data_IF_897006955014
#
_entry.id   IF_897006955014
#
_cell.length_a   1.000
_cell.length_b   1.000
_cell.length_c   1.000
_cell.angle_alpha   90.00
_cell.angle_beta   90.00
_cell.angle_gamma   90.00
#
_symmetry.space_group_name_H-M   'P 1'
#
loop_
_entity.id
_entity.type
_entity.pdbx_description
1 polymer ?
#
# COMPACT_ATOMS: atom_id res chain seq x y z
N UNK A 1 -28.84 36.35 -28.61
CA UNK A 1 -27.38 36.51 -28.27
C UNK A 1 -27.44 36.28 -26.91
N UNK A 2 -27.18 34.94 -26.23
CA UNK A 2 -27.11 34.12 -25.09
C UNK A 2 -25.66 34.22 -24.26
N UNK A 3 -25.83 34.77 -23.72
CA UNK A 3 -23.68 34.41 -22.95
C UNK A 3 -23.74 32.88 -22.36
N UNK A 4 -22.82 32.26 -23.04
CA UNK A 4 -22.22 31.09 -22.46
C UNK A 4 -21.73 31.16 -21.21
N UNK A 5 -21.79 31.32 -20.19
CA UNK A 5 -21.08 31.32 -19.08
C UNK A 5 -19.94 29.77 -18.68
N UNK A 6 -19.04 30.27 -19.27
CA UNK A 6 -17.68 29.24 -19.32
C UNK A 6 -17.41 28.49 -18.01
N UNK A 7 -17.66 26.94 -17.78
CA UNK A 7 -17.50 26.56 -17.50
C UNK A 7 -16.06 25.95 -17.08
N UNK A 8 -15.62 27.15 -15.87
CA UNK A 8 -14.19 26.69 -15.24
C UNK A 8 -14.16 25.32 -14.41
N UNK A 9 -13.90 23.97 -15.20
CA UNK A 9 -13.63 23.12 -14.92
C UNK A 9 -12.21 23.14 -14.37
N UNK A 10 -11.98 23.26 -12.96
CA UNK A 10 -10.71 23.54 -12.09
C UNK A 10 -10.60 21.86 -12.03
N UNK A 11 -9.52 22.08 -12.81
CA UNK A 11 -9.13 20.60 -13.05
C UNK A 11 -8.22 20.68 -11.54
N UNK A 12 -8.22 19.86 -10.72
CA UNK A 12 -7.71 19.95 -9.59
C UNK A 12 -6.38 18.92 -10.00
N UNK A 13 -5.14 19.09 -10.12
CA UNK A 13 -4.20 18.53 -10.52
C UNK A 13 -3.96 17.24 -9.81
N UNK A 14 -4.37 16.42 -10.59
CA UNK A 14 -4.33 14.81 -10.12
C UNK A 14 -2.81 14.66 -9.37
N UNK A 15 -2.79 14.44 -8.22
CA UNK A 15 -1.53 13.78 -7.71
C UNK A 15 -0.95 12.74 -7.18
N UNK A 16 0.30 11.96 -7.96
CA UNK A 16 0.41 11.13 -8.49
C UNK A 16 1.50 10.65 -7.65
N UNK A 17 2.00 11.74 -6.30
CA UNK A 17 3.21 10.80 -5.65
C UNK A 17 2.29 10.58 -4.47
N UNK A 18 2.90 9.82 -3.68
CA UNK A 18 2.80 9.02 -2.50
C UNK A 18 2.60 9.91 -1.25
N UNK A 19 1.25 9.45 -0.92
CA UNK A 19 0.97 10.34 0.54
C UNK A 19 2.11 9.80 1.74
N UNK A 20 1.69 10.92 2.44
CA UNK A 20 2.90 10.94 3.51
C UNK A 20 2.51 9.78 4.74
N UNK A 21 1.52 9.18 4.54
CA UNK A 21 1.03 7.88 5.63
C UNK A 21 1.49 6.63 4.53
N UNK A 22 1.60 6.93 3.01
CA UNK A 22 2.33 5.85 1.65
C UNK A 22 3.38 5.78 2.13
N UNK A 23 4.16 6.39 2.29
CA UNK A 23 5.40 6.82 2.68
C UNK A 23 5.88 6.05 4.12
N UNK A 24 5.16 6.72 4.80
CA UNK A 24 5.34 6.21 6.61
C UNK A 24 5.11 4.48 6.56
N UNK A 25 4.16 4.07 5.53
CA UNK A 25 3.93 2.87 5.63
C UNK A 25 4.75 1.58 4.90
N UNK A 26 5.29 2.18 4.06
CA UNK A 26 6.28 1.54 3.07
C UNK A 26 8.00 1.64 4.21
N UNK A 27 7.81 2.34 5.14
CA UNK A 27 9.30 2.45 5.85
C UNK A 27 8.91 1.47 6.79
N UNK A 28 7.50 1.42 7.08
CA UNK A 28 7.87 0.43 8.15
C UNK A 28 7.36 -1.13 8.19
N UNK A 29 7.17 -1.06 6.49
CA UNK A 29 7.13 -2.65 6.00
C UNK A 29 8.41 -3.22 6.04
N UNK A 30 9.28 -2.18 5.32
CA UNK A 30 10.93 -2.44 5.13
C UNK A 30 11.54 -2.68 6.19
N UNK A 31 11.06 -1.94 7.27
CA UNK A 31 11.62 -2.19 8.66
C UNK A 31 11.25 -3.60 9.51
N UNK A 32 10.01 -4.24 8.87
CA UNK A 32 9.50 -5.02 9.29
C UNK A 32 10.18 -6.34 8.58
N UNK A 33 10.59 -6.13 7.02
CA UNK A 33 11.05 -7.63 6.41
C UNK A 33 12.40 -7.65 6.52
N UNK A 34 12.71 -6.39 7.36
CA UNK A 34 14.36 -6.42 7.55
C UNK A 34 14.43 -7.17 9.00
N UNK A 35 13.80 -6.94 9.86
CA UNK A 35 13.61 -7.29 11.01
C UNK A 35 13.47 -9.06 11.39
N UNK A 36 12.65 -9.23 10.69
CA UNK A 36 12.38 -11.01 10.03
C UNK A 36 13.21 -11.83 9.00
N UNK A 37 14.17 -11.19 9.07
CA UNK A 37 14.96 -11.52 7.86
C UNK A 37 14.24 -12.06 7.02
N UNK A 38 13.23 -11.42 5.88
CA UNK A 38 12.45 -11.78 5.27
C UNK A 38 13.26 -13.10 3.88
N UNK A 39 14.05 -12.81 3.84
CA UNK A 39 14.89 -13.20 2.63
C UNK A 39 15.14 -14.92 3.02
N UNK A 40 15.92 -15.05 4.06
CA UNK A 40 16.25 -16.12 4.74
C UNK A 40 14.67 -17.19 4.87
N UNK A 41 13.58 -16.19 5.47
CA UNK A 41 12.22 -17.01 5.67
C UNK A 41 12.14 -17.71 4.66
N UNK A 42 11.65 -16.66 3.41
CA UNK A 42 11.37 -16.85 1.89
C UNK A 42 12.05 -18.17 1.52
N UNK A 43 13.62 -18.64 1.33
CA UNK A 43 14.02 -19.39 1.27
C UNK A 43 13.76 -20.54 1.96
N UNK A 44 13.35 -20.60 3.56
CA UNK A 44 12.95 -21.59 3.79
C UNK A 44 11.40 -22.58 3.25
N UNK A 45 10.86 -21.96 3.07
CA UNK A 45 9.65 -21.57 2.23
C UNK A 45 9.86 -22.21 1.05
N UNK A 46 10.73 -21.97 0.33
CA UNK A 46 10.65 -22.70 -1.06
C UNK A 46 11.35 -23.72 -1.08
N UNK A 47 12.45 -24.44 -0.07
CA UNK A 47 12.81 -25.09 -0.20
C UNK A 47 11.55 -26.37 0.85
N UNK A 48 10.95 -26.06 1.50
CA UNK A 48 9.94 -26.61 2.17
C UNK A 48 8.54 -27.16 1.60
N UNK A 49 7.77 -27.72 2.34
CA UNK A 49 6.47 -28.22 1.88
C UNK A 49 5.28 -27.10 1.75
N UNK A 50 5.16 -26.07 2.80
CA UNK A 50 4.22 -24.72 2.76
C UNK A 50 4.38 -24.22 2.09
N UNK A 51 3.50 -23.22 1.21
CA UNK A 51 3.38 -22.47 0.13
C UNK A 51 3.91 -20.98 0.28
N UNK A 52 3.53 -20.71 1.47
CA UNK A 52 3.76 -19.61 2.06
C UNK A 52 4.28 -19.27 3.57
N UNK A 53 5.12 -18.36 3.82
CA UNK A 53 4.85 -18.01 5.60
C UNK A 53 4.04 -17.25 5.83
N UNK A 54 2.66 -18.31 6.87
CA UNK A 54 1.86 -17.67 7.16
C UNK A 54 1.84 -16.62 7.95
N UNK A 55 2.91 -16.76 9.14
CA UNK A 55 3.87 -15.75 9.93
C UNK A 55 3.54 -14.56 10.02
N UNK A 56 4.57 -14.39 8.75
CA UNK A 56 5.37 -13.58 7.88
C UNK A 56 3.98 -12.32 7.46
N UNK A 57 3.14 -13.27 6.66
CA UNK A 57 2.14 -12.85 5.68
C UNK A 57 0.88 -12.32 7.13
N UNK A 58 0.60 -12.76 8.46
CA UNK A 58 -0.43 -12.22 9.40
C UNK A 58 0.07 -10.88 9.49
N UNK A 59 1.89 -10.65 9.79
CA UNK A 59 2.60 -9.78 10.27
C UNK A 59 2.20 -8.70 9.36
N UNK A 60 1.82 -8.80 7.93
CA UNK A 60 2.18 -7.26 7.60
C UNK A 60 0.37 -7.11 6.97
N UNK A 61 -0.29 -8.32 7.11
CA UNK A 61 -1.90 -8.01 6.95
C UNK A 61 -2.59 -6.76 8.36
N UNK A 62 -1.51 -7.54 9.52
CA UNK A 62 -1.97 -6.50 10.61
C UNK A 62 -1.38 -5.19 10.85
N UNK A 63 -0.21 -5.13 9.97
CA UNK A 63 -0.32 -3.23 9.71
C UNK A 63 -0.85 -2.55 8.37
N UNK A 64 -2.06 -3.09 8.06
CA UNK A 64 -2.77 -2.69 7.02
C UNK A 64 -2.46 -2.49 5.51
N UNK A 65 -0.96 -3.01 5.16
CA UNK A 65 -0.99 -3.10 4.08
C UNK A 65 -1.90 -3.84 3.27
N UNK A 66 -3.36 -4.26 3.26
CA UNK A 66 -4.07 -5.24 2.30
C UNK A 66 -5.08 -3.97 2.20
N UNK A 67 -5.01 -2.84 3.05
CA UNK A 67 -5.98 -1.95 2.64
C UNK A 67 -5.85 -0.82 1.48
N UNK A 68 -4.40 -0.83 1.35
CA UNK A 68 -3.56 0.39 0.70
C UNK A 68 -4.64 0.35 -0.55
N UNK A 69 -5.40 -0.39 -1.18
CA UNK A 69 -6.18 0.07 -2.57
C UNK A 69 -7.41 0.23 -2.18
N UNK A 70 -7.94 0.79 -1.56
CA UNK A 70 -9.34 1.18 -1.29
C UNK A 70 -9.41 2.81 -0.95
N UNK A 71 -9.72 3.08 -2.48
CA UNK A 71 -10.19 5.10 -2.38
C UNK A 71 -10.68 5.28 -1.06
N UNK A 72 -9.78 6.51 -0.58
CA UNK A 72 -10.95 7.46 0.85
C UNK A 72 -12.26 7.48 0.72
N UNK A 73 -13.30 7.18 -0.71
CA UNK A 73 -14.27 7.27 -0.37
C UNK A 73 -15.34 5.83 -0.56
N UNK A 74 -14.61 4.68 -0.16
CA UNK A 74 -14.44 3.30 0.34
C UNK A 74 -14.31 2.83 1.58
N UNK A 75 -14.12 4.15 1.93
CA UNK A 75 -13.43 3.65 3.26
C UNK A 75 -12.30 2.90 4.36
N UNK A 76 -11.16 3.37 3.32
CA UNK A 76 -9.70 3.38 3.45
C UNK A 76 -9.21 4.64 4.76
#
# INVERSE_FOLDING_TARGET
MVRIESYHLKGEQMNFNFSEDQLLMKEEVKKLLDKENSVKRNRNILEGEEKFDKELWNQLVQMGLTATTIPEEYGG
#
